data_IF_222370177621
#
_entry.id   IF_222370177621
#
_cell.length_a   1.000
_cell.length_b   1.000
_cell.length_c   1.000
_cell.angle_alpha   90.00
_cell.angle_beta   90.00
_cell.angle_gamma   90.00
#
_symmetry.space_group_name_H-M   'P 1'
#
loop_
_entity.id
_entity.type
_entity.pdbx_description
1 polymer ?
#
# COMPACT_ATOMS: atom_id res chain seq x y z
N UNK A 1 16.85 38.74 -52.60
CA UNK A 1 15.92 38.39 -52.05
C UNK A 1 16.39 37.97 -50.72
N UNK A 2 16.18 38.72 -49.82
CA UNK A 2 16.87 38.60 -48.37
C UNK A 2 15.51 38.26 -47.29
N UNK A 3 15.36 36.72 -46.87
CA UNK A 3 14.45 36.35 -46.28
C UNK A 3 15.08 37.21 -44.77
N UNK A 4 14.15 37.71 -44.14
CA UNK A 4 14.26 38.58 -42.74
C UNK A 4 14.08 37.25 -41.82
N UNK A 5 14.53 36.53 -40.38
CA UNK A 5 14.76 35.18 -39.68
C UNK A 5 13.66 36.92 -38.51
N UNK A 6 12.49 36.18 -38.17
CA UNK A 6 12.05 37.04 -36.74
C UNK A 6 12.78 35.88 -35.85
N UNK A 7 12.97 36.59 -35.03
CA UNK A 7 13.15 36.63 -33.60
C UNK A 7 11.85 35.96 -33.11
N UNK A 8 11.70 34.87 -32.55
CA UNK A 8 10.91 34.11 -32.03
C UNK A 8 11.09 34.61 -30.04
N UNK A 9 10.22 35.17 -29.52
CA UNK A 9 10.22 35.68 -28.48
C UNK A 9 10.55 34.56 -27.12
N UNK A 10 11.52 34.55 -26.96
CA UNK A 10 12.05 33.74 -25.69
C UNK A 10 11.38 33.38 -24.65
N UNK A 11 10.26 34.07 -24.48
CA UNK A 11 9.50 33.88 -22.94
C UNK A 11 8.45 33.20 -23.24
N UNK A 12 7.77 33.11 -24.12
CA UNK A 12 7.02 31.76 -24.16
C UNK A 12 6.99 30.49 -24.28
N UNK A 13 8.07 29.95 -24.69
CA UNK A 13 8.18 28.34 -24.14
C UNK A 13 8.92 27.98 -22.98
N UNK A 14 9.70 29.49 -21.72
CA UNK A 14 9.46 28.97 -20.51
C UNK A 14 8.41 28.75 -19.83
N UNK A 15 7.29 29.80 -19.93
CA UNK A 15 6.22 29.83 -19.74
C UNK A 15 4.98 28.19 -19.62
N UNK A 16 5.55 27.64 -21.12
CA UNK A 16 4.59 26.29 -21.65
C UNK A 16 5.27 25.13 -20.55
N UNK A 17 6.92 25.38 -20.39
CA UNK A 17 7.92 24.16 -19.51
C UNK A 17 7.36 24.59 -17.92
N UNK A 18 6.91 25.47 -17.55
CA UNK A 18 6.67 25.76 -16.37
C UNK A 18 5.19 25.26 -16.04
N UNK A 19 4.19 25.31 -17.10
CA UNK A 19 3.30 24.83 -16.95
C UNK A 19 3.10 23.17 -17.01
N UNK A 20 3.54 22.70 -18.00
CA UNK A 20 3.78 21.59 -18.58
C UNK A 20 4.47 20.70 -16.76
N UNK A 21 5.65 21.49 -16.17
CA UNK A 21 5.90 20.68 -14.84
C UNK A 21 5.22 20.50 -14.00
N UNK A 22 4.30 22.10 -13.55
CA UNK A 22 3.21 21.93 -13.05
C UNK A 22 2.27 21.34 -12.94
N UNK A 23 1.67 20.14 -14.09
CA UNK A 23 1.05 19.45 -14.83
C UNK A 23 1.04 18.37 -14.61
N UNK A 24 2.55 17.92 -14.63
CA UNK A 24 3.44 16.56 -14.64
C UNK A 24 3.17 16.18 -12.79
N UNK A 25 3.69 17.33 -12.36
CA UNK A 25 3.68 17.17 -10.61
C UNK A 25 2.33 17.08 -10.25
N UNK A 26 1.58 17.74 -10.23
CA UNK A 26 0.33 17.09 -9.72
C UNK A 26 -0.55 16.23 -10.57
N UNK A 27 -0.15 15.42 -11.77
CA UNK A 27 -0.32 13.99 -11.93
C UNK A 27 0.41 12.70 -11.44
N UNK A 28 1.39 13.35 -10.96
CA UNK A 28 2.15 12.28 -9.99
C UNK A 28 1.96 12.06 -8.68
N UNK A 29 1.49 13.18 -8.16
CA UNK A 29 0.92 13.36 -6.90
C UNK A 29 -0.61 12.50 -6.52
N UNK A 30 -1.45 12.77 -7.30
CA UNK A 30 -2.55 12.23 -7.65
C UNK A 30 -2.29 10.65 -7.57
N UNK A 31 -1.15 10.23 -8.78
CA UNK A 31 -1.46 9.13 -9.02
C UNK A 31 -0.67 8.05 -8.00
N UNK A 32 0.05 8.86 -7.14
CA UNK A 32 0.43 8.51 -5.68
C UNK A 32 -0.64 7.98 -4.72
N UNK A 33 -1.18 8.84 -4.52
CA UNK A 33 -2.36 8.70 -3.60
C UNK A 33 -3.70 7.83 -3.99
N UNK A 34 -3.09 7.60 -5.43
CA UNK A 34 -4.28 6.34 -5.82
C UNK A 34 -3.75 5.28 -5.83
N UNK A 35 -2.67 4.93 -6.04
CA UNK A 35 -2.06 3.64 -5.42
C UNK A 35 -1.95 3.56 -4.16
N UNK A 36 -1.53 4.42 -3.14
CA UNK A 36 -1.80 4.08 -1.85
C UNK A 36 -3.11 3.55 -1.47
N UNK A 37 -4.06 4.28 -2.13
CA UNK A 37 -5.79 4.07 -1.54
C UNK A 37 -5.98 3.18 -2.43
N UNK A 38 -5.38 2.43 -3.32
CA UNK A 38 -5.75 0.54 -4.08
C UNK A 38 -4.78 -0.44 -3.10
N UNK A 39 -3.87 -0.13 -2.78
CA UNK A 39 -2.93 -1.24 -1.50
C UNK A 39 -3.50 -1.24 -0.38
N UNK A 40 -3.91 0.09 0.23
CA UNK A 40 -5.41 0.09 1.38
C UNK A 40 -6.64 -0.23 1.17
N UNK A 41 -7.28 -0.33 0.58
CA UNK A 41 -8.64 -1.13 -0.39
C UNK A 41 -8.20 -2.57 -0.40
N UNK A 42 -7.30 -2.89 -0.68
CA UNK A 42 -6.66 -4.81 -1.05
C UNK A 42 -6.64 -5.25 0.97
N UNK A 43 -6.34 -4.04 1.33
CA UNK A 43 -5.67 -4.91 2.68
C UNK A 43 -7.65 -4.65 3.65
N UNK A 44 -8.34 -3.47 3.11
CA UNK A 44 -9.22 -3.34 4.35
C UNK A 44 -10.04 -3.91 3.34
N UNK A 45 -10.37 -4.51 2.44
CA UNK A 45 -11.70 -5.16 2.46
C UNK A 45 -11.21 -7.09 2.51
N UNK A 46 -9.47 -7.23 2.52
CA UNK A 46 -9.19 -8.41 2.70
C UNK A 46 -9.58 -9.59 1.72
N UNK A 47 -9.79 -9.49 0.55
CA UNK A 47 -10.69 -10.12 -0.71
C UNK A 47 -9.12 -11.08 -0.82
N UNK A 48 -9.57 -12.22 0.39
CA UNK A 48 -9.16 -13.65 -0.03
C UNK A 48 -9.39 -14.74 -1.07
N UNK A 49 -8.57 -15.17 -1.84
CA UNK A 49 -9.29 -15.81 -2.81
C UNK A 49 -8.56 -17.51 -2.08
N UNK A 50 -9.73 -18.59 -2.13
CA UNK A 50 -9.58 -19.24 -1.13
C UNK A 50 -9.51 -20.65 -2.40
N UNK A 51 -8.14 -20.77 -2.50
CA UNK A 51 -8.14 -22.42 -3.97
C UNK A 51 -8.03 -23.26 -2.92
N UNK A 52 -9.17 -24.16 -2.94
CA UNK A 52 -9.29 -25.89 -2.93
C UNK A 52 -7.94 -26.62 -3.82
N UNK A 53 -6.70 -26.84 -3.05
CA UNK A 53 -5.56 -28.04 -3.71
C UNK A 53 -6.67 -29.26 -3.78
N UNK A 54 -6.86 -29.42 -4.56
CA UNK A 54 -7.32 -31.03 -4.92
C UNK A 54 -6.28 -31.63 -4.48
N UNK A 55 -6.29 -32.51 -3.32
CA UNK A 55 -5.02 -33.87 -2.84
C UNK A 55 -5.21 -34.56 -3.96
N UNK A 56 -4.11 -34.66 -4.98
CA UNK A 56 -3.61 -35.34 -5.53
C UNK A 56 -2.15 -34.86 -5.69
N UNK A 57 -1.07 -35.73 -6.20
CA UNK A 57 -0.97 -37.20 -5.80
C UNK A 57 -0.15 -37.96 -4.88
N UNK A 58 -0.84 -38.88 -3.92
CA UNK A 58 0.17 -39.80 -3.45
C UNK A 58 0.49 -40.90 -3.82
N UNK A 59 1.38 -41.38 -4.46
CA UNK A 59 1.77 -43.23 -4.40
C UNK A 59 2.29 -43.40 -3.57
N UNK A 60 1.69 -44.18 -2.39
CA UNK A 60 1.94 -44.73 -1.13
C UNK A 60 2.42 -46.39 -1.92
N UNK A 61 3.74 -46.50 -1.89
CA UNK A 61 3.62 -48.37 -1.68
C UNK A 61 3.58 -48.78 0.20
N UNK A 62 2.46 -49.25 0.11
CA UNK A 62 2.29 -49.77 1.89
C UNK A 62 3.24 -49.39 2.85
N UNK A 63 3.21 -49.13 3.71
CA UNK A 63 3.76 -49.39 4.93
C UNK A 63 2.44 -49.42 6.23
N UNK A 64 1.93 -50.76 6.80
CA UNK A 64 1.08 -50.84 7.59
C UNK A 64 1.52 -49.79 9.21
N UNK A 65 1.39 -48.86 9.51
CA UNK A 65 0.97 -47.84 10.93
C UNK A 65 -0.30 -47.28 10.58
N UNK A 66 -0.86 -47.76 11.11
CA UNK A 66 -2.69 -47.75 11.78
C UNK A 66 -2.43 -46.70 13.27
N UNK A 67 -3.23 -45.39 12.53
CA UNK A 67 -3.93 -44.64 13.09
C UNK A 67 -3.68 -43.84 14.89
N UNK A 68 -3.41 -42.90 13.59
CA UNK A 68 -3.49 -41.52 15.16
C UNK A 68 -3.26 -40.16 14.38
N UNK A 69 -3.38 -40.10 12.92
CA UNK A 69 -3.47 -38.61 12.07
C UNK A 69 -4.77 -38.62 12.75
N UNK A 70 -5.01 -37.39 13.07
CA UNK A 70 -6.28 -36.61 13.66
C UNK A 70 -6.05 -35.79 12.14
N UNK A 71 -7.09 -35.49 11.75
CA UNK A 71 -7.56 -35.07 10.33
C UNK A 71 -7.00 -33.56 9.64
N UNK A 72 -5.96 -33.72 9.32
CA UNK A 72 -5.45 -32.18 9.08
C UNK A 72 -5.52 -32.11 7.43
N UNK A 73 -6.76 -32.10 7.42
CA UNK A 73 -6.69 -31.63 5.92
C UNK A 73 -6.29 -30.18 5.59
N UNK A 74 -5.04 -30.27 4.72
CA UNK A 74 -4.42 -29.20 4.02
C UNK A 74 -5.11 -27.94 3.86
N UNK A 75 -4.27 -26.96 5.23
CA UNK A 75 -5.46 -25.54 5.57
C UNK A 75 -5.36 -25.12 3.49
N UNK A 76 -6.65 -24.36 3.15
CA UNK A 76 -6.81 -24.35 1.91
C UNK A 76 -6.01 -22.78 1.82
N UNK A 77 -4.71 -22.80 0.70
CA UNK A 77 -4.09 -21.88 0.16
C UNK A 77 -5.06 -20.69 -0.07
N UNK A 78 -4.55 -19.50 0.51
CA UNK A 78 -5.56 -18.08 0.55
C UNK A 78 -4.43 -17.15 0.13
N UNK A 79 -5.31 -16.42 -0.85
CA UNK A 79 -4.58 -15.44 -1.80
C UNK A 79 -5.22 -14.04 -1.72
N UNK A 80 -4.14 -13.10 -1.36
CA UNK A 80 -5.05 -12.34 -1.26
C UNK A 80 -4.40 -11.28 -2.17
N UNK A 81 -5.71 -10.58 -3.18
CA UNK A 81 -5.41 -9.70 -4.11
C UNK A 81 -4.60 -8.23 -4.07
N UNK A 82 -3.99 -7.91 -4.64
CA UNK A 82 -2.93 -6.36 -4.46
C UNK A 82 -2.99 -6.24 -6.00
N UNK A 83 -2.52 -4.99 -6.19
CA UNK A 83 -2.49 -3.96 -7.29
C UNK A 83 -1.32 -4.47 -8.01
N UNK A 84 -0.10 -5.43 -6.95
CA UNK A 84 0.42 -5.85 -8.06
C UNK A 84 0.41 -7.35 -8.23
N UNK A 85 -0.14 -8.07 -7.66
CA UNK A 85 -0.39 -9.11 -8.18
C UNK A 85 -0.74 -10.29 -6.79
N UNK A 86 -1.04 -11.58 -6.70
CA UNK A 86 -1.43 -12.43 -5.52
C UNK A 86 -0.81 -12.88 -4.45
N UNK A 87 -0.66 -12.43 -3.51
CA UNK A 87 0.35 -12.63 -2.15
C UNK A 87 -0.31 -13.96 -1.09
N UNK A 88 0.35 -14.61 -0.68
CA UNK A 88 -0.21 -15.45 0.32
C UNK A 88 -0.35 -14.72 1.79
N UNK A 89 -1.69 -15.12 2.29
CA UNK A 89 -2.44 -14.60 3.28
C UNK A 89 -1.33 -14.68 4.29
N UNK A 90 -0.77 -15.93 4.53
CA UNK A 90 0.48 -15.93 5.32
C UNK A 90 1.55 -15.22 5.44
N UNK A 91 2.13 -14.91 4.12
CA UNK A 91 3.37 -14.18 4.12
C UNK A 91 2.92 -12.40 4.37
N UNK A 92 1.59 -11.93 3.92
CA UNK A 92 1.58 -10.84 4.31
C UNK A 92 1.17 -10.33 5.82
N UNK A 93 0.37 -11.49 5.97
CA UNK A 93 0.30 -11.65 8.09
C UNK A 93 1.82 -11.84 8.50
N UNK A 94 2.81 -12.72 7.89
CA UNK A 94 3.78 -12.68 8.99
C UNK A 94 4.80 -11.43 8.73
N UNK A 95 4.58 -10.72 7.39
CA UNK A 95 5.23 -9.10 7.88
C UNK A 95 4.72 -8.36 8.80
N UNK A 96 3.60 -8.38 8.25
CA UNK A 96 2.63 -7.56 9.63
C UNK A 96 3.20 -7.74 10.79
N UNK A 97 3.27 -8.36 11.34
CA UNK A 97 3.48 -9.46 12.55
C UNK A 97 4.88 -9.02 13.01
N UNK A 98 6.12 -9.24 11.82
CA UNK A 98 7.46 -8.78 12.40
C UNK A 98 7.65 -7.57 12.29
N UNK A 99 6.78 -6.58 11.28
CA UNK A 99 6.66 -4.79 11.67
C UNK A 99 6.17 -4.67 12.66
N UNK A 100 5.00 -5.60 13.58
CA UNK A 100 4.70 -5.58 14.97
C UNK A 100 5.82 -5.42 15.80
N UNK A 101 6.68 -6.41 16.03
CA UNK A 101 7.26 -7.00 16.79
C UNK A 101 8.87 -6.36 16.62
N UNK A 102 8.80 -5.55 15.89
CA UNK A 102 9.78 -4.92 15.57
C UNK A 102 10.42 -4.02 16.87
N UNK A 103 12.14 -3.63 17.04
CA UNK A 103 12.80 -2.74 18.09
C UNK A 103 12.58 -1.17 17.25
N UNK A 104 12.51 -0.91 16.09
CA UNK A 104 12.33 0.47 15.36
C UNK A 104 10.86 0.79 15.71
N UNK A 105 10.64 1.99 16.60
CA UNK A 105 9.61 2.21 17.36
C UNK A 105 8.11 2.21 15.92
N UNK A 106 9.18 3.23 15.00
CA UNK A 106 7.95 3.70 13.83
C UNK A 106 7.54 2.41 12.90
N UNK A 107 8.63 1.43 12.80
CA UNK A 107 8.28 -0.07 11.96
C UNK A 107 7.08 -1.01 12.62
N UNK A 108 7.49 -1.05 14.37
CA UNK A 108 6.19 -1.13 15.00
C UNK A 108 4.86 -0.44 15.32
N UNK A 109 4.98 0.56 14.96
CA UNK A 109 3.49 1.92 15.20
C UNK A 109 3.09 1.23 13.36
N UNK A 110 3.39 1.61 12.79
CA UNK A 110 3.21 1.02 11.34
C UNK A 110 2.07 -0.43 11.37
N UNK A 111 2.99 -1.56 11.56
CA UNK A 111 2.78 -3.02 11.53
C UNK A 111 1.54 -2.84 12.97
N UNK A 112 1.50 -2.58 13.90
CA UNK A 112 0.43 -2.16 14.47
C UNK A 112 -1.15 -1.62 14.04
N UNK A 113 -0.65 -0.69 13.33
CA UNK A 113 -2.01 -0.22 12.30
C UNK A 113 -2.48 -0.79 11.32
N UNK A 114 -1.38 -1.70 10.58
CA UNK A 114 -1.67 -2.84 9.51
C UNK A 114 -2.53 -4.01 10.36
N UNK A 115 -2.08 -4.34 11.72
CA UNK A 115 -2.75 -5.40 11.84
C UNK A 115 -4.44 -5.09 12.87
N UNK A 116 -4.21 -3.74 13.06
CA UNK A 116 -5.53 -3.00 12.99
C UNK A 116 -6.67 -3.40 12.37
N UNK A 117 -6.26 -3.08 11.04
CA UNK A 117 -6.60 -3.12 9.93
C UNK A 117 -6.97 -4.04 9.43
N UNK A 118 -6.03 -4.92 9.94
CA UNK A 118 -7.05 -6.68 9.70
C UNK A 118 -7.69 -7.25 9.92
N UNK A 119 -8.01 -6.91 11.85
CA UNK A 119 -8.72 -7.16 12.64
C UNK A 119 -9.91 -6.47 13.37
N UNK A 120 -9.75 -4.89 12.74
CA UNK A 120 -10.58 -4.74 13.13
C UNK A 120 -10.99 -3.60 12.28
N UNK A 121 -11.83 -3.49 11.35
CA UNK A 121 -12.08 -2.47 10.06
C UNK A 121 -13.10 -1.65 10.46
N UNK A 122 -13.72 -1.98 11.21
CA UNK A 122 -15.17 -0.82 11.72
C UNK A 122 -14.38 0.31 12.62
N UNK A 123 -12.92 0.07 12.78
CA UNK A 123 -12.82 1.32 13.41
C UNK A 123 -11.46 2.43 12.59
N UNK A 124 -10.79 1.45 11.54
CA UNK A 124 -10.26 2.32 10.52
C UNK A 124 -11.18 3.13 9.34
N UNK A 125 -10.48 3.38 8.98
CA UNK A 125 -11.11 4.83 7.70
C UNK A 125 -11.93 3.71 6.78
N UNK A 126 -12.53 4.18 6.07
CA UNK A 126 -13.17 3.64 4.89
C UNK A 126 -12.39 3.69 3.49
N UNK A 127 -11.76 4.73 3.80
CA UNK A 127 -10.59 5.19 2.13
C UNK A 127 -9.98 6.37 2.94
N UNK A 128 -8.55 6.17 2.28
CA UNK A 128 -7.72 7.12 2.46
C UNK A 128 -8.10 8.67 1.47
N UNK A 129 -8.74 8.36 0.50
CA UNK A 129 -8.75 10.11 -0.07
C UNK A 129 -10.28 10.02 -0.07
N UNK A 130 -10.73 11.66 -0.21
CA UNK A 130 -12.06 12.37 -0.72
C UNK A 130 -11.56 13.31 -1.86
N UNK A 131 -12.06 12.20 -2.83
CA UNK A 131 -11.75 12.59 -4.48
C UNK A 131 -10.52 12.40 -4.58
N UNK A 132 -9.90 13.41 -5.31
CA UNK A 132 -8.04 13.70 -5.56
C UNK A 132 -7.34 13.99 -4.35
N UNK A 133 -7.78 14.42 -2.83
CA UNK A 133 -6.85 15.11 -1.97
C UNK A 133 -7.03 13.94 -0.74
N UNK A 134 -6.19 13.58 0.44
CA UNK A 134 -6.19 13.39 1.76
C UNK A 134 -7.74 13.47 2.30
N UNK A 135 -8.14 11.93 3.07
CA UNK A 135 -9.15 12.69 4.18
C UNK A 135 -9.21 13.55 4.73
N UNK A 136 -10.60 13.83 5.15
CA UNK A 136 -10.23 15.25 6.08
C UNK A 136 -9.23 14.90 7.70
N UNK A 137 -9.13 13.67 7.98
CA UNK A 137 -8.41 13.46 9.11
C UNK A 137 -6.81 13.20 8.02
N UNK A 138 -6.20 14.21 7.26
CA UNK A 138 -5.16 14.06 6.28
C UNK A 138 -3.81 13.07 7.12
N UNK A 139 -3.15 13.44 8.35
CA UNK A 139 -2.36 13.19 9.19
C UNK A 139 -2.76 11.89 9.32
N UNK A 140 -3.96 11.20 9.49
CA UNK A 140 -4.13 9.90 9.71
C UNK A 140 -4.02 8.95 8.79
N UNK A 141 -4.31 9.65 7.20
CA UNK A 141 -4.72 8.79 6.28
C UNK A 141 -3.30 8.64 5.31
N UNK A 142 -2.54 9.59 5.60
CA UNK A 142 -0.89 9.83 5.04
C UNK A 142 -0.29 8.29 6.18
N UNK A 143 -0.69 8.46 7.26
CA UNK A 143 0.06 7.53 8.28
C UNK A 143 -0.32 6.25 7.80
N UNK A 144 -1.62 5.59 7.26
CA UNK A 144 -2.19 4.78 6.80
C UNK A 144 -1.33 4.42 5.34
N UNK A 145 -1.28 5.31 4.63
CA UNK A 145 -0.43 5.29 3.28
C UNK A 145 0.73 5.11 3.44
N UNK A 146 1.65 5.50 4.67
CA UNK A 146 3.30 5.13 4.69
C UNK A 146 2.81 3.55 5.54
N UNK A 147 2.07 3.34 6.23
CA UNK A 147 1.85 1.78 6.67
C UNK A 147 1.63 1.00 5.54
N UNK A 148 0.64 1.33 4.61
CA UNK A 148 0.37 0.47 3.49
C UNK A 148 1.68 0.07 2.32
N UNK A 149 2.21 1.73 1.90
CA UNK A 149 3.42 1.34 0.82
C UNK A 149 4.43 0.95 1.52
N UNK A 150 4.94 1.05 3.01
CA UNK A 150 6.16 0.49 3.06
C UNK A 150 5.67 -0.97 3.30
N UNK A 151 4.76 -2.05 3.92
CA UNK A 151 4.11 -3.21 3.33
C UNK A 151 4.48 -3.33 1.70
N UNK A 152 3.89 -2.70 0.74
CA UNK A 152 4.35 -3.41 -0.10
C UNK A 152 5.36 -3.41 -1.11
N UNK A 153 6.33 -2.48 -0.09
CA UNK A 153 8.14 -2.65 -0.59
C UNK A 153 8.36 -3.92 0.24
N UNK A 154 8.12 -4.66 0.98
CA UNK A 154 8.86 -5.58 2.18
C UNK A 154 7.90 -6.80 1.29
N UNK A 155 6.91 -6.07 0.54
CA UNK A 155 6.19 -7.64 -0.61
C UNK A 155 7.18 -7.39 -1.73
N UNK A 156 8.32 -6.81 -1.75
CA UNK A 156 9.09 -6.67 -3.30
C UNK A 156 8.34 -5.96 -3.73
N UNK A 157 7.16 -4.63 -4.06
CA UNK A 157 7.05 -3.91 -4.79
C UNK A 157 7.76 -2.95 -5.22
N UNK A 158 8.37 -3.13 -6.29
CA UNK A 158 9.52 -1.75 -6.54
C UNK A 158 8.70 -0.43 -7.27
N UNK A 159 7.55 -0.31 -7.17
CA UNK A 159 6.90 0.79 -7.67
C UNK A 159 6.36 1.46 -6.78
N UNK A 160 6.25 1.01 -5.16
CA UNK A 160 5.94 1.33 -4.28
C UNK A 160 6.63 2.41 -3.52
N UNK A 161 8.00 2.57 -3.60
CA UNK A 161 9.32 3.00 -3.47
C UNK A 161 9.27 4.62 -3.96
N UNK A 162 8.73 5.01 -5.27
CA UNK A 162 8.91 6.24 -5.05
C UNK A 162 7.71 6.45 -4.11
N UNK A 163 6.14 6.30 -4.58
CA UNK A 163 4.66 6.96 -3.55
C UNK A 163 5.26 6.67 -2.46
N UNK A 164 6.01 5.99 -1.76
CA UNK A 164 6.41 5.77 -0.33
C UNK A 164 7.03 7.38 0.37
N UNK A 165 8.12 7.42 -0.46
CA UNK A 165 9.15 8.82 -0.17
C UNK A 165 8.08 9.77 -0.69
N UNK A 166 7.21 10.12 -1.69
CA UNK A 166 6.18 11.19 -1.78
C UNK A 166 5.67 11.74 -0.52
N UNK A 167 4.95 10.19 -0.11
CA UNK A 167 3.94 10.25 1.17
C UNK A 167 4.29 11.03 1.97
N UNK A 168 5.05 9.73 2.35
CA UNK A 168 6.40 10.63 3.67
C UNK A 168 7.12 12.21 3.63
N UNK A 169 7.56 12.49 2.39
CA UNK A 169 7.60 13.78 2.21
C UNK A 169 6.16 14.97 2.65
N UNK A 170 4.95 14.05 2.47
CA UNK A 170 3.99 15.19 2.47
C UNK A 170 3.74 15.04 4.03
N UNK A 171 3.70 13.77 4.83
CA UNK A 171 3.88 13.86 6.03
C UNK A 171 4.65 14.65 6.81
N UNK A 172 5.70 14.90 6.53
CA UNK A 172 6.78 15.67 7.10
C UNK A 172 6.00 17.09 7.16
N UNK A 173 5.16 17.64 6.00
CA UNK A 173 4.90 18.61 5.76
C UNK A 173 4.04 19.11 6.49
N UNK A 174 3.48 18.05 7.28
CA UNK A 174 2.28 18.20 8.06
C UNK A 174 2.39 19.45 8.79
N UNK A 175 1.96 20.69 9.47
CA UNK A 175 2.60 21.54 10.50
C UNK A 175 1.73 20.83 11.91
N UNK A 176 2.82 20.18 12.71
CA UNK A 176 2.38 19.82 13.66
C UNK A 176 1.62 20.97 14.77
N UNK A 177 0.25 20.90 14.34
CA UNK A 177 -1.13 21.29 15.05
C UNK A 177 -0.79 20.57 16.72
N UNK A 178 -0.22 21.37 17.18
CA UNK A 178 -0.55 20.62 18.70
C UNK A 178 -1.75 20.00 18.56
N UNK A 179 -1.89 18.81 19.57
CA UNK A 179 -3.01 18.25 20.39
C UNK A 179 -3.41 18.88 21.41
N UNK A 180 -3.62 20.79 21.12
CA UNK A 180 -4.51 21.40 22.47
C UNK A 180 -6.38 21.42 21.71
N UNK A 181 -7.11 20.61 22.28
CA UNK A 181 -8.59 20.55 22.50
C UNK A 181 -9.09 19.00 22.16
N UNK A 182 -9.04 18.36 23.53
CA UNK A 182 -10.33 17.76 23.44
C UNK A 182 -10.54 17.40 25.05
N UNK A 183 -11.45 18.56 25.14
CA UNK A 183 -11.80 18.86 26.98
C UNK A 183 -12.67 17.25 27.76
#
# INVERSE_FOLDING_TARGET
>A
MKQRQAKRPIGVSRGRQQIEKLTAQRTERRDTRLYAEQWYNALYIWDVRVVKILSSFHYEPHSDLDFLTSGDAPAPLRYLKTPVGEFTEGEVGSIITEMSLSWVPEARQLGKMLDKLRREQSTCMGSLLRGASWSQHRERALRYGVAVLTLAVRLGDVYAEGPLQQVKQELSQLPLVNSVQSC
#
